data_IF_711651713716
#
_entry.id   IF_711651713716
#
_cell.length_a   1.000
_cell.length_b   1.000
_cell.length_c   1.000
_cell.angle_alpha   90.00
_cell.angle_beta   90.00
_cell.angle_gamma   90.00
#
_symmetry.space_group_name_H-M   'P 1'
#
loop_
_entity.id
_entity.type
_entity.pdbx_description
1 polymer ?
#
# COMPACT_ATOMS: atom_id res chain seq x y z
N UNK A 1 14.71 4.69 -5.42
CA UNK A 1 14.49 3.20 -6.00
C UNK A 1 15.42 2.54 -6.18
N UNK A 2 15.12 1.16 -6.46
CA UNK A 2 16.33 -0.11 -7.40
C UNK A 2 15.66 0.00 -8.60
N UNK A 3 16.35 -0.23 -9.30
CA UNK A 3 16.13 0.08 -10.60
C UNK A 3 15.83 -1.72 -11.38
N UNK A 4 14.78 -1.56 -11.17
CA UNK A 4 13.99 -3.20 -11.79
C UNK A 4 12.43 -2.36 -12.31
N UNK A 5 12.21 -3.73 -13.62
CA UNK A 5 11.38 -3.61 -14.15
C UNK A 5 10.15 -4.54 -13.41
N UNK A 6 9.01 -3.79 -12.93
CA UNK A 6 8.15 -4.70 -12.40
C UNK A 6 7.45 -5.87 -13.10
N UNK A 7 7.50 -6.89 -12.86
CA UNK A 7 6.51 -7.75 -13.88
C UNK A 7 5.08 -8.35 -13.11
N UNK A 8 4.64 -7.59 -12.26
CA UNK A 8 3.26 -7.57 -12.25
C UNK A 8 2.58 -9.26 -11.94
N UNK A 9 3.62 -9.64 -11.22
CA UNK A 9 3.50 -11.55 -10.82
C UNK A 9 3.07 -11.74 -9.45
N UNK A 10 2.14 -10.48 -9.12
CA UNK A 10 1.78 -11.11 -7.11
C UNK A 10 2.51 -11.96 -6.69
N UNK A 11 2.09 -12.67 -6.42
CA UNK A 11 2.91 -13.46 -5.38
C UNK A 11 4.24 -13.87 -5.70
N UNK A 12 4.13 -14.14 -7.03
CA UNK A 12 5.48 -15.05 -6.81
C UNK A 12 6.79 -13.67 -7.21
N UNK A 13 6.07 -12.31 -7.41
CA UNK A 13 6.84 -11.24 -7.02
C UNK A 13 7.20 -10.95 -6.16
N UNK A 14 6.32 -11.20 -4.80
CA UNK A 14 6.10 -11.21 -3.55
C UNK A 14 7.73 -11.99 -3.03
N UNK A 15 8.15 -13.02 -3.58
CA UNK A 15 8.98 -13.67 -2.98
C UNK A 15 10.65 -13.12 -3.37
N UNK A 16 10.12 -12.76 -4.69
CA UNK A 16 11.55 -12.18 -5.70
C UNK A 16 11.77 -10.83 -4.45
N UNK A 17 10.48 -10.18 -4.28
CA UNK A 17 10.79 -8.71 -3.12
C UNK A 17 11.55 -9.04 -2.17
N UNK A 18 11.31 -10.61 -1.63
CA UNK A 18 11.94 -11.03 -0.38
C UNK A 18 13.02 -11.29 -0.54
N UNK A 19 13.36 -12.00 -1.76
CA UNK A 19 15.21 -12.01 -1.64
C UNK A 19 15.93 -11.14 -1.69
N UNK A 20 15.39 -10.68 -2.69
CA UNK A 20 16.55 -8.84 -2.70
C UNK A 20 16.19 -7.64 -1.82
N UNK A 21 15.27 -7.85 -0.50
CA UNK A 21 15.68 -7.45 0.72
C UNK A 21 16.22 -7.88 1.72
N UNK A 22 16.28 -9.41 1.71
CA UNK A 22 17.38 -10.31 2.53
C UNK A 22 18.47 -9.31 2.33
N UNK A 23 18.98 -9.64 0.38
CA UNK A 23 20.63 -9.57 0.26
C UNK A 23 20.87 -7.94 0.47
N UNK A 24 19.48 -7.18 0.76
CA UNK A 24 19.98 -5.61 0.93
C UNK A 24 20.36 -5.58 3.08
N UNK A 25 19.82 -6.74 3.30
CA UNK A 25 20.46 -6.63 4.94
C UNK A 25 19.00 -6.25 5.87
N UNK A 26 17.67 -6.50 5.21
CA UNK A 26 16.03 -6.58 5.84
C UNK A 26 16.41 -7.79 6.84
N UNK A 27 15.83 -7.18 7.41
CA UNK A 27 15.49 -8.89 8.83
C UNK A 27 13.68 -8.93 8.23
N UNK A 28 13.18 -8.17 8.30
CA UNK A 28 11.41 -8.24 7.72
C UNK A 28 11.33 -7.60 6.58
N UNK A 29 10.11 -7.99 5.74
CA UNK A 29 9.36 -7.46 4.86
C UNK A 29 8.05 -7.42 4.93
N UNK A 30 7.34 -5.81 4.80
CA UNK A 30 6.28 -5.62 4.94
C UNK A 30 5.51 -5.96 3.20
N UNK A 31 4.32 -7.15 3.61
CA UNK A 31 3.81 -7.78 2.56
C UNK A 31 2.16 -7.66 3.08
N UNK A 32 1.51 -6.65 2.14
CA UNK A 32 0.08 -5.89 2.24
C UNK A 32 -0.69 -6.87 1.11
N UNK A 33 -1.87 -6.52 1.63
CA UNK A 33 -2.80 -6.50 0.52
C UNK A 33 -2.90 -6.40 -1.12
N UNK A 34 -3.06 -7.49 -1.86
CA UNK A 34 -2.49 -7.56 -3.39
C UNK A 34 -1.12 -6.62 -3.57
N UNK A 35 -0.19 -7.84 -3.22
CA UNK A 35 0.93 -6.77 -3.24
C UNK A 35 1.48 -7.40 -4.45
N UNK A 36 1.69 -6.72 -5.32
CA UNK A 36 2.67 -6.89 -6.75
C UNK A 36 1.43 -7.18 -7.59
N UNK A 37 0.53 -7.22 -7.47
CA UNK A 37 -0.68 -7.69 -7.99
C UNK A 37 -1.33 -6.52 -8.98
N UNK A 38 -1.78 -7.23 -9.98
CA UNK A 38 -2.36 -6.24 -11.44
C UNK A 38 -4.01 -6.88 -11.54
N UNK A 39 -4.85 -6.73 -12.09
CA UNK A 39 -6.57 -6.37 -12.53
C UNK A 39 -6.90 -7.73 -10.96
N UNK A 40 -7.53 -8.60 -11.17
CA UNK A 40 -8.60 -9.21 -10.96
C UNK A 40 -7.33 -10.71 -10.46
N UNK A 41 -6.85 -10.85 -10.77
CA UNK A 41 -5.67 -12.49 -11.26
C UNK A 41 -5.10 -13.14 -10.15
N UNK A 42 -5.30 -12.24 -8.89
CA UNK A 42 -4.61 -12.77 -7.84
C UNK A 42 -5.43 -12.35 -6.53
N UNK A 43 -5.64 -13.69 -5.48
CA UNK A 43 -6.59 -13.19 -4.82
C UNK A 43 -6.09 -12.01 -2.90
N UNK A 44 -6.35 -11.43 -2.60
CA UNK A 44 -6.25 -9.88 -1.58
C UNK A 44 -5.23 -10.35 -0.75
N UNK A 45 -5.11 -11.59 -0.85
CA UNK A 45 -3.58 -12.33 0.65
C UNK A 45 -2.37 -13.96 -0.27
N UNK A 46 -2.81 -13.82 -0.97
CA UNK A 46 -2.19 -14.75 -2.20
C UNK A 46 -0.21 -14.46 -1.90
N UNK A 47 -0.41 -13.29 -2.06
CA UNK A 47 1.18 -12.53 -1.71
C UNK A 47 1.70 -13.11 -0.08
N UNK A 48 1.13 -13.13 0.73
CA UNK A 48 1.13 -13.60 1.94
C UNK A 48 0.69 -15.15 2.08
N UNK A 49 -0.02 -15.79 2.17
CA UNK A 49 0.21 -17.26 1.68
C UNK A 49 1.27 -18.27 1.05
N UNK A 50 1.47 -17.96 0.18
CA UNK A 50 2.65 -18.33 -1.23
C UNK A 50 3.37 -18.28 0.09
N UNK A 51 4.63 -17.93 1.20
CA UNK A 51 5.38 -17.74 1.80
C UNK A 51 5.32 -19.37 2.98
N UNK A 52 3.47 -19.60 2.88
CA UNK A 52 3.48 -20.97 3.95
C UNK A 52 3.07 -22.02 3.20
N UNK A 53 2.70 -21.72 1.74
CA UNK A 53 2.24 -22.68 0.93
C UNK A 53 3.03 -23.64 -0.23
N UNK A 54 3.80 -22.38 -0.54
CA UNK A 54 4.76 -22.98 -2.16
C UNK A 54 6.72 -22.32 -1.27
N UNK A 55 6.77 -21.51 -1.17
CA UNK A 55 8.30 -21.30 -0.60
C UNK A 55 8.64 -22.18 0.57
N UNK A 56 9.41 -23.09 0.29
CA UNK A 56 10.30 -24.01 0.81
C UNK A 56 10.86 -23.57 2.35
N UNK A 57 10.44 -23.89 3.63
CA UNK A 57 11.06 -24.03 4.43
C UNK A 57 12.51 -23.24 4.19
N UNK A 58 12.67 -22.75 5.42
CA UNK A 58 14.40 -21.73 5.60
C UNK A 58 14.99 -21.66 3.90
N UNK A 59 13.85 -21.50 2.95
CA UNK A 59 14.99 -20.61 2.05
C UNK A 59 14.87 -19.14 2.01
N UNK A 60 14.18 -18.51 3.30
CA UNK A 60 14.78 -17.22 3.74
C UNK A 60 14.86 -17.11 5.14
N UNK A 61 16.04 -16.18 5.70
CA UNK A 61 16.05 -15.49 6.73
C UNK A 61 14.82 -14.57 6.85
N UNK A 62 14.54 -14.08 6.16
CA UNK A 62 13.88 -12.73 6.06
C UNK A 62 12.44 -13.09 6.69
N UNK A 63 11.64 -12.23 7.82
CA UNK A 63 10.50 -12.70 8.23
C UNK A 63 9.24 -11.92 7.19
N UNK A 64 8.65 -12.23 7.08
CA UNK A 64 6.95 -11.26 6.63
C UNK A 64 5.93 -11.00 7.21
N UNK A 65 6.26 -9.70 7.39
CA UNK A 65 5.32 -8.73 8.46
C UNK A 65 4.05 -8.18 7.51
N UNK A 66 3.12 -9.53 7.71
CA UNK A 66 1.47 -9.70 7.10
C UNK A 66 0.72 -8.66 7.47
N UNK A 67 1.06 -7.32 6.40
CA UNK A 67 0.15 -5.86 6.67
C UNK A 67 -1.17 -6.31 6.06
N UNK A 68 -2.43 -5.32 6.21
CA UNK A 68 -3.85 -5.27 5.84
C UNK A 68 -3.95 -3.73 5.67
N UNK A 69 -5.12 -3.89 5.05
CA UNK A 69 -5.34 -2.84 4.50
C UNK A 69 -5.75 -1.47 5.83
N UNK A 70 -4.88 -0.04 5.67
CA UNK A 70 -5.35 0.38 6.86
C UNK A 70 -5.83 2.07 6.89
N UNK A 71 -6.22 2.28 7.48
CA UNK A 71 -7.36 3.15 7.39
C UNK A 71 -7.69 4.07 9.11
N UNK A 72 -7.85 4.98 8.76
CA UNK A 72 -7.50 6.40 9.77
C UNK A 72 -9.12 5.77 10.54
N UNK A 73 -9.25 5.56 11.97
CA UNK A 73 -10.16 5.56 12.94
C UNK A 73 -10.61 6.66 13.61
N UNK A 74 -11.67 6.83 13.25
CA UNK A 74 -12.53 8.11 14.48
C UNK A 74 -12.55 7.85 15.63
N UNK A 75 -12.65 6.73 16.56
CA UNK A 75 -12.90 6.02 17.57
C UNK A 75 -11.59 5.89 18.14
N UNK A 76 -10.84 6.00 17.55
CA UNK A 76 -9.01 5.75 18.45
C UNK A 76 -8.35 6.93 18.02
N UNK A 77 -8.87 7.84 17.23
CA UNK A 77 -7.60 8.77 16.66
C UNK A 77 -6.50 8.24 16.08
N UNK A 78 -6.69 7.39 15.42
CA UNK A 78 -4.95 7.16 14.65
C UNK A 78 -5.49 6.23 13.61
N UNK A 79 -4.69 6.30 12.59
CA UNK A 79 -4.16 5.31 11.65
C UNK A 79 -4.00 3.28 12.39
N UNK A 80 -4.89 2.62 11.83
CA UNK A 80 -4.44 1.26 12.09
C UNK A 80 -4.97 0.60 10.96
N UNK A 81 -5.10 -0.90 11.23
CA UNK A 81 -5.08 -1.86 10.07
C UNK A 81 -6.21 -2.41 10.60
N UNK A 82 -7.20 -2.74 9.61
CA UNK A 82 -8.67 -3.11 9.59
C UNK A 82 -8.55 -4.48 10.51
N UNK A 83 -8.50 -5.47 10.39
CA UNK A 83 -8.32 -6.39 10.87
C UNK A 83 -7.91 -6.18 12.34
N UNK A 84 -7.34 -5.07 12.90
CA UNK A 84 -6.45 -4.84 14.43
C UNK A 84 -7.56 -4.19 15.16
N UNK A 85 -8.69 -3.62 13.96
CA UNK A 85 -10.39 -2.95 14.78
C UNK A 85 -11.51 -3.67 14.43
N UNK A 86 -11.46 -4.92 14.93
CA UNK A 86 -12.87 -5.83 14.78
C UNK A 86 -14.32 -5.30 15.04
N UNK A 87 -14.57 -4.35 16.27
CA UNK A 87 -14.71 -3.91 16.70
C UNK A 87 -15.52 -2.35 15.99
N UNK A 88 -14.59 -2.10 14.95
CA UNK A 88 -15.46 -0.68 14.08
C UNK A 88 -16.29 -1.18 13.03
N UNK A 89 -17.66 -0.21 12.88
CA UNK A 89 -18.04 -0.39 11.49
C UNK A 89 -18.06 1.00 10.80
N UNK A 90 -18.35 0.70 9.54
CA UNK A 90 -17.49 1.31 8.26
C UNK A 90 -17.59 2.77 8.73
N UNK A 91 -18.57 3.08 9.22
CA UNK A 91 -18.94 4.81 9.50
C UNK A 91 -17.57 5.50 10.26
N UNK A 92 -16.71 4.22 10.82
CA UNK A 92 -16.03 4.88 11.99
C UNK A 92 -14.60 4.84 11.43
N UNK A 93 -14.11 4.50 10.04
CA UNK A 93 -13.03 4.68 9.15
C UNK A 93 -13.55 6.18 8.60
N UNK A 94 -12.27 6.71 8.20
CA UNK A 94 -12.00 7.85 7.30
C UNK A 94 -11.54 6.98 6.17
N UNK A 95 -12.47 6.49 4.80
CA UNK A 95 -11.75 5.82 3.44
C UNK A 95 -11.85 7.25 2.59
N UNK A 96 -10.69 7.37 1.64
CA UNK A 96 -10.96 8.16 0.27
C UNK A 96 -10.03 7.00 -0.68
N UNK A 97 -10.89 7.41 -1.06
CA UNK A 97 -10.31 6.25 -3.09
C UNK A 97 -9.42 7.36 -3.36
N UNK A 98 -8.40 6.41 -4.13
CA UNK A 98 -7.14 7.04 -5.24
C UNK A 98 -7.49 8.22 -6.16
N UNK A 99 -8.66 7.43 -6.50
CA UNK A 99 -9.73 8.74 -7.66
C UNK A 99 -10.07 10.05 -6.96
N UNK A 100 -10.47 9.97 -5.94
CA UNK A 100 -10.95 11.08 -5.08
C UNK A 100 -10.13 11.58 -4.73
N UNK A 101 -9.08 11.16 -4.08
CA UNK A 101 -7.74 12.07 -3.37
C UNK A 101 -6.73 12.47 -4.78
N UNK A 102 -6.97 12.15 -5.67
CA UNK A 102 -6.24 12.67 -7.34
C UNK A 102 -7.32 14.10 -7.56
N UNK A 103 -8.65 13.81 -7.71
CA UNK A 103 -9.21 15.01 -8.01
C UNK A 103 -9.24 16.31 -7.40
N UNK A 104 -9.02 15.96 -5.98
CA UNK A 104 -9.05 16.88 -4.73
C UNK A 104 -7.97 17.73 -5.32
N UNK A 105 -6.80 16.68 -5.34
CA UNK A 105 -5.40 17.46 -5.39
C UNK A 105 -5.40 18.53 -7.00
N UNK A 106 -5.85 17.99 -7.83
CA UNK A 106 -5.96 18.57 -9.53
C UNK A 106 -7.03 20.11 -9.14
N UNK A 107 -8.05 20.03 -8.35
CA UNK A 107 -8.16 21.08 -7.89
C UNK A 107 -7.97 22.02 -7.13
N UNK A 108 -6.52 21.67 -6.21
CA UNK A 108 -5.97 22.48 -5.61
C UNK A 108 -6.51 22.31 -4.00
N UNK A 109 -7.40 21.08 -3.52
CA UNK A 109 -8.32 20.83 -2.45
C UNK A 109 -7.33 20.01 -1.58
N UNK A 110 -6.60 20.62 -0.31
CA UNK A 110 -5.95 19.41 -0.12
C UNK A 110 -7.04 18.29 0.70
N UNK A 111 -6.61 17.10 0.93
CA UNK A 111 -6.80 15.82 1.36
C UNK A 111 -7.02 15.90 3.16
N UNK A 112 -8.17 15.20 3.62
CA UNK A 112 -7.69 15.28 5.20
C UNK A 112 -6.66 15.50 5.65
N UNK A 113 -6.08 15.93 7.00
CA UNK A 113 -4.82 16.26 7.71
C UNK A 113 -4.58 14.59 7.82
N UNK A 114 -5.82 13.77 8.16
CA UNK A 114 -5.87 12.19 8.71
C UNK A 114 -5.26 11.30 7.63
N UNK A 115 -5.38 11.65 6.33
CA UNK A 115 -5.04 10.99 6.05
C UNK A 115 -3.85 11.00 4.36
N UNK A 116 -3.39 12.86 4.41
CA UNK A 116 -2.32 13.26 3.64
C UNK A 116 -1.87 14.67 4.64
N UNK A 117 -0.15 14.34 4.48
CA UNK A 117 0.53 15.19 5.35
C UNK A 117 0.31 16.50 4.16
N UNK A 118 0.16 17.83 5.28
CA UNK A 118 0.07 19.38 4.03
C UNK A 118 1.59 19.34 3.02
N UNK A 119 2.44 18.93 3.47
CA UNK A 119 3.79 18.95 2.81
C UNK A 119 3.55 18.32 1.54
N UNK A 120 3.34 17.16 1.89
CA UNK A 120 3.11 15.59 1.12
C UNK A 120 2.06 16.57 -0.57
N UNK A 121 0.72 16.69 0.32
CA UNK A 121 -0.66 17.25 -0.39
C UNK A 121 -0.07 18.52 -1.27
N UNK A 122 0.93 19.45 -0.99
CA UNK A 122 1.37 20.27 -1.81
C UNK A 122 2.26 20.21 -2.97
N UNK A 123 2.88 19.20 -2.59
CA UNK A 123 3.98 18.84 -3.70
C UNK A 123 3.20 17.96 -5.05
N UNK A 124 2.36 17.28 -4.91
CA UNK A 124 0.88 16.46 -5.59
C UNK A 124 0.23 17.34 -6.11
N UNK A 125 -0.41 18.43 -5.32
CA UNK A 125 -1.03 18.95 -6.14
C UNK A 125 -0.47 20.29 -6.75
N UNK A 126 1.07 21.05 -6.44
CA UNK A 126 1.46 21.69 -7.26
C UNK A 126 2.02 20.76 -9.00
N UNK A 127 1.97 19.70 -9.11
CA UNK A 127 2.17 18.63 -9.92
C UNK A 127 0.54 18.56 -10.84
N UNK A 128 -0.29 18.25 -9.95
CA UNK A 128 -1.45 17.49 -10.52
C UNK A 128 -2.46 19.10 -11.01
N UNK A 129 -2.16 20.24 -10.71
CA UNK A 129 -2.49 21.98 -11.41
C UNK A 129 -1.53 22.00 -12.85
N UNK A 130 -0.24 21.44 -12.81
CA UNK A 130 0.62 21.95 -13.78
C UNK A 130 0.17 21.05 -15.11
N UNK A 131 0.45 19.50 -14.83
CA UNK A 131 -0.58 18.68 -15.81
C UNK A 131 -1.33 19.22 -16.05
N UNK A 132 -2.41 19.34 -15.41
CA UNK A 132 -3.60 19.77 -15.91
C UNK A 132 -4.46 21.30 -16.87
N UNK A 133 -2.99 22.54 -16.06
CA UNK A 133 -2.98 22.95 -17.39
C UNK A 133 -2.16 23.24 -18.54
N UNK A 134 -1.96 21.96 -19.09
CA UNK A 134 -1.11 21.38 -20.35
C UNK A 134 -2.16 20.60 -21.04
N UNK A 135 -3.14 19.76 -20.32
CA UNK A 135 -4.06 19.45 -20.96
C UNK A 135 -5.33 20.37 -21.31
N UNK A 136 -5.13 21.28 -20.85
CA UNK A 136 -6.18 22.47 -21.54
C UNK A 136 -5.37 23.81 -22.26
#
# INVERSE_FOLDING_TARGET
GYGFDMLYAGPREAVLHAVFRQNCGCTHLIVGRDHAGVGDYYGGFDAQTIFDEEVPADALELEIYRADHTAYSKKLGKVVMMKDAPDHDKEDFVLLSGTAVREMLGKGIAPPPEFSRPEVAKILSDYYQALDSKAS
#
